data_IF_279592836002
#
_entry.id   IF_279592836002
#
_cell.length_a   1.000
_cell.length_b   1.000
_cell.length_c   1.000
_cell.angle_alpha   90.00
_cell.angle_beta   90.00
_cell.angle_gamma   90.00
#
_symmetry.space_group_name_H-M   'P 1'
#
loop_
_entity.id
_entity.type
_entity.pdbx_description
1 polymer ?
#
# COMPACT_ATOMS: atom_id res chain seq x y z
N UNK A 1 -28.53 -20.18 -44.53
CA UNK A 1 -28.21 -19.94 -43.81
C UNK A 1 -27.66 -20.33 -42.32
N UNK A 2 -27.05 -21.23 -42.09
CA UNK A 2 -26.03 -21.46 -41.22
C UNK A 2 -24.31 -21.27 -41.09
N UNK A 3 -24.14 -21.06 -42.06
CA UNK A 3 -22.51 -20.38 -42.36
C UNK A 3 -22.59 -18.47 -42.51
N UNK A 4 -23.48 -18.29 -42.46
CA UNK A 4 -23.75 -16.81 -42.00
C UNK A 4 -23.82 -16.38 -40.63
N UNK A 5 -24.63 -17.26 -39.63
CA UNK A 5 -24.58 -17.16 -38.42
C UNK A 5 -22.76 -17.42 -37.49
N UNK A 6 -22.53 -18.44 -38.15
CA UNK A 6 -20.54 -18.88 -38.00
C UNK A 6 -19.93 -18.00 -38.16
N UNK A 7 -20.48 -16.45 -39.54
CA UNK A 7 -19.18 -15.42 -39.77
C UNK A 7 -19.41 -14.91 -38.51
N UNK A 8 -20.81 -14.19 -38.38
CA UNK A 8 -20.96 -13.07 -36.85
C UNK A 8 -20.64 -13.74 -36.00
N UNK A 9 -20.74 -15.18 -35.42
CA UNK A 9 -19.87 -15.21 -34.27
C UNK A 9 -18.70 -15.06 -34.45
N UNK A 10 -17.73 -15.75 -35.51
CA UNK A 10 -16.58 -15.03 -35.79
C UNK A 10 -16.10 -13.41 -35.53
N UNK A 11 -16.91 -12.70 -36.06
CA UNK A 11 -16.40 -11.46 -36.08
C UNK A 11 -16.82 -11.23 -34.50
N UNK A 12 -17.61 -11.00 -34.09
CA UNK A 12 -18.04 -11.34 -32.23
C UNK A 12 -17.34 -11.73 -31.37
N UNK A 13 -16.69 -13.09 -31.76
CA UNK A 13 -15.60 -13.75 -30.75
C UNK A 13 -14.28 -12.87 -31.08
N UNK A 14 -14.02 -11.95 -32.48
CA UNK A 14 -12.83 -11.50 -32.83
C UNK A 14 -13.38 -9.93 -32.27
N UNK A 15 -14.51 -9.28 -32.14
CA UNK A 15 -14.31 -7.96 -31.92
C UNK A 15 -13.98 -7.82 -30.16
N UNK A 16 -14.54 -9.09 -29.67
CA UNK A 16 -14.08 -9.26 -27.80
C UNK A 16 -12.70 -9.35 -27.60
N UNK A 17 -11.94 -10.31 -28.47
CA UNK A 17 -10.32 -10.58 -28.44
C UNK A 17 -9.82 -9.20 -28.64
N UNK A 18 -10.04 -8.23 -29.11
CA UNK A 18 -9.49 -7.13 -29.73
C UNK A 18 -9.86 -6.02 -28.84
N UNK A 19 -11.01 -5.57 -27.95
CA UNK A 19 -11.68 -5.32 -27.20
C UNK A 19 -10.98 -5.37 -25.41
N UNK A 20 -10.67 -6.91 -25.66
CA UNK A 20 -9.62 -7.48 -24.49
C UNK A 20 -8.74 -6.58 -24.53
N UNK A 21 -7.66 -6.85 -25.65
CA UNK A 21 -5.92 -6.71 -25.78
C UNK A 21 -6.02 -5.45 -26.06
N UNK A 22 -7.14 -4.40 -26.10
CA UNK A 22 -6.88 -2.60 -26.07
C UNK A 22 -7.23 -2.99 -24.49
N UNK A 23 -7.76 -2.97 -23.56
CA UNK A 23 -8.04 -2.81 -22.33
C UNK A 23 -6.94 -3.26 -21.24
N UNK A 24 -5.98 -4.26 -22.26
CA UNK A 24 -5.00 -4.67 -21.36
C UNK A 24 -4.13 -3.49 -21.59
N UNK A 25 -3.67 -3.03 -22.58
CA UNK A 25 -2.90 -2.44 -23.48
C UNK A 25 -2.95 -0.99 -22.54
N UNK A 26 -4.23 -0.85 -22.65
CA UNK A 26 -4.35 0.81 -21.41
C UNK A 26 -4.38 0.81 -20.23
N UNK A 27 -4.59 -1.00 -19.79
CA UNK A 27 -3.85 -1.00 -18.42
C UNK A 27 -2.40 -0.38 -17.90
N UNK A 28 -1.64 -1.50 -18.82
CA UNK A 28 -0.29 -1.31 -18.90
C UNK A 28 0.38 -0.16 -18.72
N UNK A 29 -0.07 0.80 -20.00
CA UNK A 29 0.25 1.97 -19.80
C UNK A 29 -0.47 3.29 -19.20
N UNK A 30 -1.25 3.12 -18.24
CA UNK A 30 -1.60 3.55 -16.66
C UNK A 30 -0.94 2.98 -15.66
N UNK A 31 -0.37 1.97 -15.30
CA UNK A 31 0.41 1.12 -14.74
C UNK A 31 1.93 2.07 -14.73
N UNK A 32 2.56 2.11 -15.84
CA UNK A 32 3.76 3.06 -16.56
C UNK A 32 3.72 4.35 -15.89
N UNK A 33 2.49 4.55 -16.88
CA UNK A 33 2.64 6.34 -16.55
C UNK A 33 3.08 6.27 -14.56
N UNK A 34 2.07 6.17 -13.63
CA UNK A 34 2.49 5.79 -12.30
C UNK A 34 3.90 5.52 -11.71
N UNK A 35 3.99 4.53 -12.55
CA UNK A 35 5.56 4.14 -11.92
C UNK A 35 6.65 5.28 -12.12
N UNK A 36 6.51 5.99 -13.47
CA UNK A 36 7.73 7.12 -13.97
C UNK A 36 7.95 8.21 -13.11
N UNK A 37 6.19 8.44 -12.79
CA UNK A 37 5.94 9.58 -11.79
C UNK A 37 6.77 9.31 -10.26
N UNK A 38 6.07 7.98 -10.37
CA UNK A 38 7.10 7.66 -8.88
C UNK A 38 8.72 7.56 -8.82
N UNK A 39 9.27 6.90 -10.05
CA UNK A 39 10.14 6.91 -10.25
C UNK A 39 11.32 8.86 -9.70
N UNK A 40 10.50 9.25 -11.15
CA UNK A 40 11.22 10.82 -10.81
C UNK A 40 11.27 10.76 -9.25
N UNK A 41 10.03 10.73 -8.43
CA UNK A 41 9.84 11.15 -7.69
C UNK A 41 11.53 10.47 -6.26
N UNK A 42 11.72 9.16 -6.55
CA UNK A 42 12.34 8.93 -5.74
C UNK A 42 13.51 8.60 -6.19
N UNK A 43 14.06 9.51 -7.27
CA UNK A 43 15.53 9.56 -7.52
C UNK A 43 15.84 10.82 -7.20
N UNK A 44 15.24 11.80 -6.10
CA UNK A 44 15.21 13.02 -4.94
C UNK A 44 15.24 12.48 -3.86
N UNK A 45 15.22 11.31 -3.69
CA UNK A 45 15.31 10.68 -2.27
C UNK A 45 16.35 10.96 -1.31
N UNK A 46 17.74 11.28 -1.98
CA UNK A 46 18.60 11.59 -1.01
C UNK A 46 18.56 12.75 0.14
N UNK A 47 17.57 13.74 -0.80
CA UNK A 47 17.22 14.70 0.25
C UNK A 47 15.37 14.83 0.26
N UNK A 48 14.86 13.97 0.78
CA UNK A 48 13.42 14.63 0.87
C UNK A 48 13.11 15.64 1.08
N UNK A 49 12.58 16.94 0.24
CA UNK A 49 12.19 18.36 0.54
C UNK A 49 10.59 18.19 1.07
N UNK A 50 10.27 18.36 1.86
CA UNK A 50 8.75 18.74 1.44
C UNK A 50 8.04 19.64 1.18
N UNK A 51 8.67 20.71 1.55
CA UNK A 51 8.16 22.44 1.25
C UNK A 51 7.89 21.83 -0.49
N UNK A 52 8.74 21.24 -1.58
CA UNK A 52 9.01 20.69 -2.67
C UNK A 52 7.84 19.84 -3.19
N UNK A 53 7.84 18.56 -2.24
CA UNK A 53 6.71 17.82 -2.07
C UNK A 53 5.47 18.49 -1.85
N UNK A 54 5.31 19.30 -0.89
CA UNK A 54 4.00 20.09 -0.91
C UNK A 54 3.28 21.05 -1.67
N UNK A 55 3.65 21.41 -2.77
CA UNK A 55 4.01 21.94 -3.69
C UNK A 55 3.31 21.27 -4.93
N UNK A 56 3.73 19.89 -4.95
CA UNK A 56 3.01 19.19 -6.04
C UNK A 56 1.71 18.89 -5.38
N UNK A 57 1.56 17.92 -4.01
CA UNK A 57 0.26 17.95 -3.38
C UNK A 57 0.58 17.94 -1.67
N UNK A 58 -0.47 19.34 -1.50
CA UNK A 58 -0.66 19.48 -0.02
C UNK A 58 -0.71 18.54 0.81
N UNK A 59 -1.05 17.17 0.43
CA UNK A 59 -1.97 16.01 0.89
C UNK A 59 -0.79 15.34 1.54
N UNK A 60 0.47 15.49 0.99
CA UNK A 60 1.73 14.69 1.22
C UNK A 60 1.83 14.78 2.85
N UNK A 61 1.79 13.85 3.65
CA UNK A 61 2.01 13.63 5.07
C UNK A 61 3.31 13.22 5.54
N UNK A 62 3.99 12.73 4.81
CA UNK A 62 5.19 11.37 5.08
C UNK A 62 5.72 11.02 3.78
N UNK A 63 6.68 10.24 4.07
CA UNK A 63 7.39 8.90 3.19
C UNK A 63 8.19 8.14 3.63
N UNK A 64 7.27 6.66 3.25
CA UNK A 64 7.95 5.94 4.28
C UNK A 64 8.91 5.30 2.69
N UNK A 65 9.83 4.15 3.36
CA UNK A 65 10.58 3.76 2.97
C UNK A 65 11.55 2.67 3.48
N UNK A 66 11.04 1.00 2.87
CA UNK A 66 11.69 -0.41 3.65
C UNK A 66 12.15 -0.69 3.07
N UNK A 67 13.94 -0.79 3.47
CA UNK A 67 15.20 -1.65 2.72
C UNK A 67 14.75 -2.86 2.22
N UNK A 68 15.43 -3.31 1.47
CA UNK A 68 15.14 -4.74 0.46
C UNK A 68 14.56 -4.65 -0.44
N UNK A 69 13.30 -3.79 -0.80
CA UNK A 69 11.84 -3.69 -1.19
C UNK A 69 11.76 -2.63 -2.08
N UNK A 70 10.86 -2.60 -3.12
CA UNK A 70 10.75 -1.67 -4.30
C UNK A 70 9.96 -0.61 -3.30
N UNK A 71 9.77 -0.53 -1.80
CA UNK A 71 8.63 0.53 -1.32
C UNK A 71 9.48 1.68 -0.57
N UNK A 72 9.54 2.59 -1.43
CA UNK A 72 9.84 3.70 -1.40
C UNK A 72 9.10 5.06 -2.12
N UNK A 73 8.00 5.41 -1.30
CA UNK A 73 6.76 6.00 -2.11
C UNK A 73 6.11 7.22 -0.75
N UNK A 74 5.61 8.81 -1.28
CA UNK A 74 4.87 9.60 -0.74
C UNK A 74 3.89 8.91 -0.03
N UNK A 75 3.69 9.58 1.16
CA UNK A 75 2.10 9.22 2.14
C UNK A 75 1.49 10.47 1.84
N UNK A 76 0.48 10.00 1.80
CA UNK A 76 -0.77 11.21 1.14
C UNK A 76 -1.77 10.53 2.17
N UNK A 77 -2.75 11.86 2.61
CA UNK A 77 -3.62 11.85 3.64
C UNK A 77 -4.96 12.08 2.39
N UNK A 78 -6.06 11.66 2.39
CA UNK A 78 -7.29 12.26 2.09
C UNK A 78 -8.14 12.87 2.76
N UNK A 79 -9.18 13.69 2.55
CA UNK A 79 -10.54 13.76 2.95
C UNK A 79 -10.97 12.85 3.61
N UNK A 80 -11.26 11.38 2.73
CA UNK A 80 -11.77 10.10 3.35
C UNK A 80 -10.89 8.78 2.80
N UNK A 81 -11.32 7.70 3.22
CA UNK A 81 -9.96 6.39 2.71
C UNK A 81 -10.33 5.96 1.05
N UNK A 82 -11.38 6.73 0.48
CA UNK A 82 -11.72 6.25 -1.25
C UNK A 82 -10.83 7.65 -2.13
N UNK A 83 -10.69 8.89 -1.45
CA UNK A 83 -9.92 9.97 -2.51
C UNK A 83 -8.85 9.36 -2.84
N UNK A 84 -8.07 8.46 -2.33
CA UNK A 84 -6.18 8.08 -3.16
C UNK A 84 -6.29 6.91 -3.83
N UNK A 85 -7.36 5.85 -3.40
CA UNK A 85 -7.70 4.61 -3.54
C UNK A 85 -7.93 4.50 -5.61
N UNK A 86 -8.01 5.33 -6.07
CA UNK A 86 -7.54 5.18 -7.57
C UNK A 86 -7.50 6.64 -7.90
N UNK A 87 -6.25 6.99 -7.48
CA UNK A 87 -5.52 8.84 -7.73
C UNK A 87 -4.13 8.33 -7.14
N UNK A 88 -3.36 8.75 -7.91
CA UNK A 88 -1.99 8.86 -7.53
C UNK A 88 -1.78 9.82 -6.40
N UNK A 89 -0.53 10.22 -5.76
CA UNK A 89 -0.10 11.44 -4.62
C UNK A 89 -0.72 12.64 -6.41
N UNK A 90 -0.40 12.65 -7.26
CA UNK A 90 -0.66 13.94 -7.95
C UNK A 90 -2.38 14.14 -8.35
N UNK A 91 -3.10 13.37 -7.15
CA UNK A 91 -4.25 13.83 -7.39
C UNK A 91 -5.40 13.03 -9.06
N UNK A 92 -3.80 12.27 -10.08
CA UNK A 92 -4.56 12.25 -11.50
C UNK A 92 -5.03 10.43 -11.27
N UNK A 93 -6.15 10.49 -12.03
CA UNK A 93 -6.92 8.90 -11.92
C UNK A 93 -6.22 7.82 -12.29
N UNK A 94 -6.09 7.15 -11.40
CA UNK A 94 -5.02 5.71 -12.12
C UNK A 94 -5.44 4.61 -10.92
N UNK A 95 -5.50 3.33 -11.53
CA UNK A 95 -5.81 2.38 -10.67
C UNK A 95 -4.54 1.65 -9.78
N UNK A 96 -3.40 2.06 -9.78
CA UNK A 96 -2.18 1.98 -8.96
C UNK A 96 -2.68 2.59 -7.29
N UNK A 97 -3.18 4.06 -7.58
CA UNK A 97 -4.08 4.88 -6.52
C UNK A 97 -2.65 5.16 -5.82
N UNK A 98 -2.76 5.53 -4.77
CA UNK A 98 -1.32 6.21 -3.60
C UNK A 98 -1.22 5.44 -2.56
N UNK A 99 -0.38 5.60 -1.62
CA UNK A 99 -0.04 5.29 -0.53
C UNK A 99 -0.43 6.19 0.87
N UNK A 100 -1.66 5.99 1.37
CA UNK A 100 -2.16 6.78 1.88
C UNK A 100 -2.48 6.63 3.33
N UNK A 101 -2.34 7.42 4.63
CA UNK A 101 -2.61 7.75 5.48
C UNK A 101 -4.28 7.47 6.03
N UNK A 102 -4.70 6.62 6.44
CA UNK A 102 -6.25 6.58 6.59
C UNK A 102 -6.59 8.07 7.73
N UNK A 103 -7.84 8.44 7.01
CA UNK A 103 -8.17 9.59 6.82
C UNK A 103 -8.53 9.80 8.17
N UNK A 104 -8.80 9.28 9.26
CA UNK A 104 -9.19 9.47 10.59
C UNK A 104 -8.12 9.95 11.50
N UNK A 105 -6.70 8.85 11.19
CA UNK A 105 -5.69 9.24 11.62
C UNK A 105 -5.15 10.51 12.13
N UNK A 106 -4.18 10.60 12.73
CA UNK A 106 -3.88 12.19 13.23
C UNK A 106 -2.47 12.34 12.11
N UNK A 107 -2.28 13.30 11.08
CA UNK A 107 -1.32 13.62 10.11
C UNK A 107 0.23 13.82 10.44
N UNK A 108 0.16 14.00 11.56
CA UNK A 108 1.63 14.00 12.61
C UNK A 108 2.03 12.37 12.74
N UNK A 109 0.98 11.45 12.82
CA UNK A 109 1.30 9.87 13.02
C UNK A 109 1.63 10.16 14.45
N UNK A 110 0.71 10.81 15.17
CA UNK A 110 0.55 10.86 17.02
C UNK A 110 -0.94 9.94 17.10
N UNK A 111 -1.35 9.27 16.17
CA UNK A 111 -2.73 8.18 16.80
C UNK A 111 -1.87 7.10 17.44
N UNK A 112 -2.97 6.55 18.25
CA UNK A 112 -2.52 5.32 18.81
C UNK A 112 -1.38 4.25 18.28
N UNK A 113 -2.65 4.08 17.14
CA UNK A 113 -2.29 3.36 15.94
C UNK A 113 -2.61 4.17 14.71
N UNK A 114 -1.57 4.40 13.35
CA UNK A 114 -1.39 4.80 12.32
C UNK A 114 -1.96 3.46 11.47
N UNK A 115 -2.76 4.07 10.50
CA UNK A 115 -2.95 2.65 9.55
C UNK A 115 -2.77 3.46 8.12
N UNK A 116 -2.11 3.23 7.25
CA UNK A 116 -1.14 2.98 5.93
C UNK A 116 -1.85 2.19 4.80
N UNK A 117 -2.65 2.34 3.86
CA UNK A 117 -2.88 2.04 3.20
C UNK A 117 -2.04 2.02 1.90
N UNK A 118 -1.96 0.77 0.96
CA UNK A 118 -1.27 0.70 -0.47
C UNK A 118 -1.52 -0.27 -1.29
N UNK A 119 -1.96 -0.29 -2.52
CA UNK A 119 -2.73 -1.40 -3.00
C UNK A 119 -1.19 -2.50 -3.08
N UNK A 120 -1.55 -3.74 -3.50
CA UNK A 120 -0.53 -4.71 -4.12
C UNK A 120 -0.82 -5.18 -5.73
N UNK A 121 0.11 -3.81 -6.57
CA UNK A 121 -0.20 -4.57 -7.69
C UNK A 121 0.49 -5.53 -7.92
N UNK A 122 0.00 -5.75 -8.84
CA UNK A 122 0.80 -7.17 -9.85
C UNK A 122 2.33 -7.05 -10.84
N UNK A 123 2.30 -5.61 -11.22
CA UNK A 123 4.01 -5.07 -11.53
C UNK A 123 4.77 -5.08 -10.56
N UNK A 124 4.49 -5.46 -9.18
CA UNK A 124 5.42 -5.65 -7.59
C UNK A 124 5.29 -3.93 -7.67
N UNK A 125 4.65 -2.98 -8.00
CA UNK A 125 4.87 -2.00 -7.43
C UNK A 125 3.54 -1.35 -6.19
N UNK A 126 3.92 -0.48 -5.60
CA UNK A 126 3.09 0.37 -4.47
C UNK A 126 3.38 -0.46 -3.39
N UNK A 127 2.60 -1.37 -2.61
CA UNK A 127 2.91 -1.99 -1.16
C UNK A 127 2.72 -3.74 -1.69
N UNK A 128 2.63 -3.60 -3.01
CA UNK A 128 2.84 -5.26 -3.36
C UNK A 128 4.40 -6.19 -2.49
N UNK A 129 5.31 -5.49 -2.01
CA UNK A 129 6.57 -5.94 -1.66
C UNK A 129 6.47 -5.84 0.16
N UNK A 130 5.20 -5.62 0.17
CA UNK A 130 5.05 -6.33 2.10
C UNK A 130 4.81 -7.61 1.94
N UNK A 131 4.23 -8.23 1.32
CA UNK A 131 4.33 -9.73 1.31
C UNK A 131 5.41 -10.17 2.03
N UNK A 132 6.45 -9.67 1.22
CA UNK A 132 7.98 -10.41 1.52
C UNK A 132 8.62 -10.40 3.39
N UNK A 133 7.62 -9.26 3.64
CA UNK A 133 7.44 -9.25 5.81
C UNK A 133 7.52 -10.04 6.23
N UNK A 134 6.37 -10.89 5.53
CA UNK A 134 5.63 -12.52 5.90
C UNK A 134 6.86 -13.53 6.33
N UNK A 135 8.40 -13.46 5.37
CA UNK A 135 9.10 -14.10 5.33
C UNK A 135 10.43 -13.87 6.61
N UNK A 136 10.28 -14.86 7.02
CA UNK A 136 11.35 -14.69 8.83
C UNK A 136 12.88 -14.71 8.54
N UNK A 137 13.16 -14.76 7.25
CA UNK A 137 14.56 -14.91 6.72
C UNK A 137 14.56 -13.18 6.31
N UNK A 138 13.50 -13.26 5.66
CA UNK A 138 13.63 -11.77 5.25
C UNK A 138 13.53 -10.32 6.27
N UNK A 139 12.60 -10.83 7.07
CA UNK A 139 12.63 -9.22 8.18
C UNK A 139 14.04 -9.74 9.34
N UNK A 140 14.52 -11.08 9.43
CA UNK A 140 16.18 -11.47 9.74
C UNK A 140 17.23 -10.12 9.66
N UNK A 141 17.33 -9.82 8.12
CA UNK A 141 17.64 -9.01 7.63
C UNK A 141 17.17 -7.16 7.17
N UNK A 142 16.05 -7.52 7.21
CA UNK A 142 15.52 -6.27 6.46
C UNK A 142 14.44 -5.99 7.64
N UNK A 143 14.66 -5.64 8.82
CA UNK A 143 13.40 -5.79 9.91
C UNK A 143 13.39 -3.99 10.21
N UNK A 144 13.52 -3.10 9.27
CA UNK A 144 13.22 -1.83 9.40
C UNK A 144 12.57 -1.24 8.51
N UNK A 145 11.50 0.11 8.73
CA UNK A 145 10.61 0.32 8.01
C UNK A 145 10.95 2.47 8.57
N UNK A 146 11.24 3.05 7.67
CA UNK A 146 11.71 4.38 7.69
C UNK A 146 10.50 5.03 7.39
N UNK A 147 10.14 6.11 8.25
CA UNK A 147 9.01 7.13 7.71
C UNK A 147 9.91 8.71 8.05
N UNK A 148 9.60 9.21 7.12
CA UNK A 148 10.09 10.62 6.77
C UNK A 148 8.73 11.53 7.12
N UNK A 149 8.87 12.40 8.02
CA UNK A 149 7.63 13.39 8.29
C UNK A 149 8.62 14.88 8.22
N UNK A 150 7.79 15.59 8.05
CA UNK A 150 8.31 17.05 7.61
C UNK A 150 9.18 17.49 8.96
N UNK A 151 9.20 17.11 9.80
CA UNK A 151 10.12 17.79 11.30
C UNK A 151 10.94 16.81 11.67
N UNK A 152 10.79 15.28 11.28
CA UNK A 152 11.26 14.22 12.10
C UNK A 152 11.79 13.25 11.17
N UNK A 153 12.66 11.99 11.40
CA UNK A 153 12.36 10.69 11.09
C UNK A 153 11.88 9.24 11.92
N UNK A 154 11.22 9.07 11.46
CA UNK A 154 10.87 7.70 12.58
C UNK A 154 11.42 6.39 11.91
N UNK A 155 12.23 5.74 12.77
CA UNK A 155 12.74 3.91 12.61
C UNK A 155 11.81 3.15 13.14
N UNK A 156 10.79 2.10 12.65
CA UNK A 156 9.89 1.47 12.81
C UNK A 156 10.50 -0.20 12.69
N UNK A 157 10.31 -0.59 14.15
CA UNK A 157 10.75 -1.47 13.71
C UNK A 157 9.64 -3.07 13.58
N UNK A 158 9.50 -4.19 13.08
CA UNK A 158 8.61 -5.04 12.39
C UNK A 158 8.45 -6.09 13.41
N UNK A 159 6.92 -5.95 14.10
CA UNK A 159 6.99 -7.23 14.83
C UNK A 159 5.82 -8.45 14.66
N UNK A 160 4.83 -7.85 13.72
CA UNK A 160 4.08 -8.61 13.24
C UNK A 160 3.78 -8.26 11.81
N UNK A 161 3.93 -9.59 10.78
CA UNK A 161 3.17 -9.83 9.87
C UNK A 161 3.04 -11.20 9.21
N UNK A 162 1.37 -11.01 8.45
CA UNK A 162 0.27 -11.92 8.24
C UNK A 162 -0.56 -11.65 7.54
N UNK A 163 -0.79 -12.32 6.53
CA UNK A 163 -2.23 -12.39 5.87
C UNK A 163 -2.96 -13.52 6.56
N UNK A 164 -4.82 -12.24 6.17
CA UNK A 164 -5.79 -12.90 6.55
C UNK A 164 -6.73 -12.00 6.11
N UNK A 165 -8.16 -12.40 6.41
CA UNK A 165 -9.53 -11.95 6.71
C UNK A 165 -9.33 -10.13 6.89
N UNK A 166 -9.94 -9.39 5.83
CA UNK A 166 -10.10 -7.79 6.33
C UNK A 166 -10.74 -7.85 7.67
N UNK A 167 -10.05 -7.05 8.93
CA UNK A 167 -11.28 -6.55 9.48
C UNK A 167 -10.95 -5.44 9.77
N UNK A 168 -11.64 -4.55 10.63
CA UNK A 168 -11.69 -3.57 11.30
C UNK A 168 -10.29 -3.36 12.44
N UNK A 169 -9.39 -2.28 11.88
CA UNK A 169 -8.18 -1.98 12.47
C UNK A 169 -8.59 -1.03 13.81
N UNK A 170 -8.27 -0.78 14.98
CA UNK A 170 -8.40 0.27 15.46
C UNK A 170 -7.89 1.29 15.36
N UNK A 171 -7.77 2.85 15.04
CA UNK A 171 -6.88 3.90 15.27
C UNK A 171 -6.54 3.93 16.86
N UNK A 172 -7.83 4.21 17.61
CA UNK A 172 -7.94 4.02 19.02
C UNK A 172 -7.36 2.48 20.06
N UNK A 173 -8.02 3.00 21.39
CA UNK A 173 -8.33 1.33 21.77
C UNK A 173 -8.92 2.00 23.35
N UNK A 174 -9.87 1.71 23.82
CA UNK A 174 -11.10 1.70 24.60
C UNK A 174 -10.44 1.57 26.10
N UNK A 175 -9.81 0.87 26.47
CA UNK A 175 -8.52 0.31 27.55
C UNK A 175 -7.30 -0.16 27.19
N UNK A 176 -6.31 -0.27 28.10
CA UNK A 176 -5.25 -0.74 27.93
C UNK A 176 -5.49 -2.38 27.81
N UNK A 177 -6.26 -2.59 28.47
CA UNK A 177 -6.82 -4.30 28.54
C UNK A 177 -7.42 -4.47 26.58
N UNK A 178 -8.21 -3.63 26.24
CA UNK A 178 -8.68 -3.42 24.61
C UNK A 178 -7.42 -3.83 23.86
N UNK A 179 -6.35 -2.93 24.34
CA UNK A 179 -5.06 -2.58 23.41
C UNK A 179 -4.05 -4.24 23.79
N UNK A 180 -4.11 -4.42 24.65
CA UNK A 180 -3.50 -6.07 25.01
C UNK A 180 -3.76 -6.76 24.53
N UNK A 181 -5.34 -6.94 24.46
CA UNK A 181 -6.19 -7.96 23.46
C UNK A 181 -5.81 -8.17 22.08
N UNK A 182 -5.69 -7.05 21.33
CA UNK A 182 -5.33 -6.85 20.08
C UNK A 182 -4.08 -7.10 19.63
N UNK A 183 -3.01 -6.59 20.61
CA UNK A 183 -1.74 -7.03 20.19
C UNK A 183 -1.31 -8.50 20.57
N UNK A 184 -2.16 -9.12 21.39
CA UNK A 184 -1.63 -10.34 21.52
C UNK A 184 -2.30 -11.36 20.36
N UNK A 185 -3.85 -10.87 19.98
CA UNK A 185 -4.60 -11.80 18.41
C UNK A 185 -3.04 -10.99 17.22
N UNK A 186 -2.86 -10.24 17.09
CA UNK A 186 -2.18 -9.90 15.90
C UNK A 186 -0.79 -10.24 16.00
N UNK A 187 -0.14 -10.56 17.45
CA UNK A 187 0.98 -11.85 17.89
C UNK A 187 1.09 -12.93 16.78
N UNK A 188 -0.11 -13.77 17.43
CA UNK A 188 -1.19 -15.03 17.40
C UNK A 188 -1.12 -14.91 15.84
N UNK A 189 -1.43 -14.29 15.35
CA UNK A 189 -1.96 -14.65 13.73
C UNK A 189 -0.10 -14.35 12.76
N UNK A 190 0.85 -13.75 13.50
CA UNK A 190 1.93 -13.54 12.67
C UNK A 190 2.84 -14.37 12.64
N UNK A 191 3.04 -14.46 10.79
CA UNK A 191 4.00 -15.24 10.32
C UNK A 191 5.12 -15.55 10.68
N UNK A 192 5.99 -14.34 11.34
CA UNK A 192 6.97 -13.80 11.60
C UNK A 192 6.78 -14.17 13.76
N UNK A 193 8.16 -14.66 13.61
CA UNK A 193 8.66 -14.57 15.13
C UNK A 193 9.38 -13.57 15.50
N UNK A 194 8.80 -12.12 16.31
CA UNK A 194 9.37 -11.11 16.98
C UNK A 194 9.53 -11.43 18.41
N UNK A 195 10.62 -11.01 19.18
CA UNK A 195 11.13 -10.73 20.28
C UNK A 195 10.28 -9.46 20.93
N UNK A 196 10.83 -8.73 19.73
CA UNK A 196 10.28 -7.31 20.38
C UNK A 196 8.76 -7.32 20.97
N UNK A 197 8.63 -6.01 21.49
CA UNK A 197 7.02 -5.76 21.85
C UNK A 197 6.62 -4.74 21.23
N UNK A 198 5.68 -4.61 21.24
CA UNK A 198 4.43 -3.61 20.54
C UNK A 198 5.11 -2.59 22.08
N UNK A 199 5.78 -1.28 21.79
CA UNK A 199 5.47 -0.03 22.71
C UNK A 199 5.51 1.00 22.14
N UNK A 200 4.56 2.08 22.82
CA UNK A 200 4.21 3.21 22.68
C UNK A 200 2.95 3.59 21.16
N UNK A 201 3.68 3.82 20.10
CA UNK A 201 2.74 4.16 19.17
C UNK A 201 3.14 2.78 17.78
N UNK A 202 1.50 2.40 17.49
CA UNK A 202 1.46 1.35 16.55
C UNK A 202 1.40 1.52 15.08
N UNK A 203 1.89 1.21 14.03
CA UNK A 203 1.65 1.66 12.63
C UNK A 203 1.56 0.44 11.98
N UNK A 204 0.35 0.54 11.51
CA UNK A 204 -0.01 -0.55 10.67
C UNK A 204 -0.54 -0.75 9.33
N UNK A 205 0.86 -1.10 8.44
CA UNK A 205 0.77 -1.43 7.31
C UNK A 205 -0.48 -2.37 6.13
N UNK A 206 -1.18 -1.72 5.58
CA UNK A 206 -2.35 -2.50 5.00
C UNK A 206 -2.17 -2.85 3.12
N UNK A 207 -1.85 -4.14 2.56
CA UNK A 207 -1.96 -4.30 1.48
C UNK A 207 -3.59 -5.41 0.99
N UNK A 208 -3.55 -5.37 -0.27
CA UNK A 208 -4.19 -6.58 -0.47
C UNK A 208 -3.47 -7.43 -0.89
N UNK A 209 -3.36 -8.77 -0.31
CA UNK A 209 -2.95 -10.08 -0.85
C UNK A 209 -4.08 -10.52 -2.19
N UNK A 210 -3.51 -11.28 -3.21
CA UNK A 210 -3.84 -11.84 -4.17
C UNK A 210 -3.80 -13.57 -3.81
N UNK A 211 -3.47 -14.02 -2.49
CA UNK A 211 -3.50 -15.64 -1.90
C UNK A 211 -4.95 -15.71 -1.50
N UNK A 212 -5.62 -16.66 -2.58
CA UNK A 212 -6.71 -17.49 -2.59
C UNK A 212 -6.79 -18.19 -0.81
N UNK A 213 -7.85 -17.49 0.10
CA UNK A 213 -7.76 -18.64 1.78
C UNK A 213 -8.43 -20.10 0.62
N UNK A 214 -7.14 -21.15 0.69
CA UNK A 214 -7.52 -22.44 0.56
C UNK A 214 -8.25 -22.97 2.12
N UNK A 215 -9.58 -22.82 1.59
CA UNK A 215 -10.72 -24.02 2.82
C UNK A 215 -10.50 -25.08 2.51
#
# INVERSE_FOLDING_TARGET
MKKWIYNVLFILCVAVVVYAALKIYNQKEEYKKAETEYEQLQKKEKNIDFGELKKLNKNIVAWIKIPGTRINYPIVQGSDDEEYLHRTFLKKRNSSGAIFLEAKCKKDFTSENNIVYGHHMRNGTMFADLVKLRDQRFVKKHDLIRLYLPEKTIDLTIVSAYAGKVQRIPITFKSKEAKKKWEDEIKNRSEIISRKKLEGRIYTFVTCSYERENN
#
